data_IF_721462275160
#
_entry.id   IF_721462275160
#
_cell.length_a   1.000
_cell.length_b   1.000
_cell.length_c   1.000
_cell.angle_alpha   90.00
_cell.angle_beta   90.00
_cell.angle_gamma   90.00
#
_symmetry.space_group_name_H-M   'P 1'
#
loop_
_entity.id
_entity.type
_entity.pdbx_description
1 polymer ?
#
# COMPACT_ATOMS: atom_id res chain seq x y z
N UNK A 1 6.13 18.89 -12.14
CA UNK A 1 6.75 17.50 -12.08
C UNK A 1 5.98 15.80 -11.54
N UNK A 2 5.78 15.17 -12.27
CA UNK A 2 5.19 13.73 -12.03
C UNK A 2 6.79 13.30 -11.10
N UNK A 3 6.53 13.17 -9.77
CA UNK A 3 7.68 12.55 -8.61
C UNK A 3 7.42 10.78 -9.28
N UNK A 4 7.81 9.86 -9.77
CA UNK A 4 7.99 8.67 -9.83
C UNK A 4 8.02 7.60 -8.33
N UNK A 5 6.23 7.24 -8.47
CA UNK A 5 6.63 6.49 -7.32
C UNK A 5 7.58 4.79 -7.68
N UNK A 6 7.77 4.63 -6.83
CA UNK A 6 8.54 2.83 -6.58
C UNK A 6 7.50 1.97 -7.07
N UNK A 7 6.96 1.55 -8.01
CA UNK A 7 6.25 0.23 -7.63
C UNK A 7 6.34 -1.30 -7.32
N UNK A 8 8.08 -0.67 -6.33
CA UNK A 8 8.60 -1.73 -5.46
C UNK A 8 8.28 -1.50 -3.76
N UNK A 9 8.56 -0.38 -3.76
CA UNK A 9 8.86 -0.18 -2.13
C UNK A 9 7.65 0.89 -1.65
N UNK A 10 6.93 1.69 -2.81
CA UNK A 10 5.94 2.91 -2.79
C UNK A 10 6.62 4.19 -2.04
N UNK A 11 8.10 4.67 -2.16
CA UNK A 11 8.57 5.24 -1.92
C UNK A 11 8.80 6.82 -3.28
N UNK A 12 8.97 7.34 -3.49
CA UNK A 12 8.89 9.01 -4.52
C UNK A 12 10.66 8.95 -4.56
N UNK A 13 10.98 9.55 -5.57
CA UNK A 13 11.99 10.01 -6.09
C UNK A 13 13.29 8.44 -6.78
N UNK A 14 12.20 7.66 -6.64
CA UNK A 14 13.26 6.85 -7.87
C UNK A 14 12.02 5.42 -8.46
N UNK A 15 12.49 4.94 -9.40
CA UNK A 15 11.92 3.79 -10.13
C UNK A 15 12.18 2.53 -9.64
N UNK A 16 11.47 1.45 -9.99
CA UNK A 16 11.36 0.27 -9.41
C UNK A 16 12.38 -1.00 -9.59
N UNK A 17 13.05 0.02 -11.09
CA UNK A 17 13.98 -0.46 -11.87
C UNK A 17 15.68 -0.14 -11.23
N UNK A 18 15.81 0.81 -10.35
CA UNK A 18 16.36 1.52 -9.32
C UNK A 18 16.29 0.92 -7.89
N UNK A 19 15.73 0.57 -7.35
CA UNK A 19 14.86 0.30 -6.33
C UNK A 19 16.02 -0.69 -5.87
N UNK A 20 16.63 -0.44 -4.57
CA UNK A 20 17.41 -1.54 -3.82
C UNK A 20 16.76 -1.87 -2.82
N UNK A 21 15.17 -1.67 -2.59
CA UNK A 21 14.47 -2.25 -1.45
C UNK A 21 13.39 -3.41 -1.75
N UNK A 22 13.50 -3.88 -0.58
CA UNK A 22 12.39 -5.26 -0.75
C UNK A 22 11.16 -4.75 -1.45
N UNK A 23 10.46 -5.82 -2.21
CA UNK A 23 9.09 -5.62 -2.22
C UNK A 23 8.48 -5.43 -1.49
N UNK A 24 7.15 -4.14 -1.42
CA UNK A 24 6.02 -4.12 -0.19
C UNK A 24 4.69 -3.74 -1.46
N UNK A 25 3.70 -4.74 -0.03
CA UNK A 25 2.49 -4.76 -0.60
C UNK A 25 1.84 -3.75 -0.69
N UNK A 26 1.15 -3.46 -2.02
CA UNK A 26 0.44 -1.81 -2.21
C UNK A 26 -0.92 -2.15 -1.70
N UNK A 27 -1.18 -3.62 -1.30
CA UNK A 27 -2.62 -4.05 -0.40
C UNK A 27 -2.83 -3.49 0.92
N UNK A 28 -1.42 -3.93 1.64
CA UNK A 28 -1.36 -4.76 3.27
C UNK A 28 -0.43 -3.83 4.16
N UNK A 29 0.58 -3.04 3.26
CA UNK A 29 1.83 -1.92 2.97
C UNK A 29 3.11 -3.10 4.10
N UNK A 30 2.56 -4.12 3.96
CA UNK A 30 4.23 -5.05 4.26
C UNK A 30 5.10 -5.52 2.98
N UNK A 31 6.16 -5.47 3.73
CA UNK A 31 7.58 -5.93 2.54
C UNK A 31 7.44 -7.35 2.26
N UNK A 32 7.75 -8.05 1.56
CA UNK A 32 8.01 -9.38 1.15
C UNK A 32 6.94 -10.23 0.39
N UNK A 33 5.94 -9.31 -0.22
CA UNK A 33 5.40 -9.84 -1.34
C UNK A 33 4.57 -8.70 -2.33
N UNK A 34 4.16 -9.07 -3.32
CA UNK A 34 3.45 -7.80 -4.05
C UNK A 34 1.58 -8.41 -3.95
N UNK A 35 0.58 -7.24 -4.00
CA UNK A 35 -0.21 -7.12 -4.02
C UNK A 35 -1.13 -8.40 -4.63
N UNK A 36 -1.10 -8.83 -5.62
CA UNK A 36 -1.39 -10.45 -6.13
C UNK A 36 -1.25 -12.01 -5.25
N UNK A 37 -0.03 -11.94 -4.52
CA UNK A 37 0.47 -12.97 -3.61
C UNK A 37 -0.17 -12.72 -2.26
N UNK A 38 -0.12 -11.41 -2.16
CA UNK A 38 -1.25 -10.62 -0.51
C UNK A 38 -2.18 -11.89 -0.13
N UNK A 39 -2.07 -12.44 0.72
CA UNK A 39 -3.30 -12.99 1.65
C UNK A 39 -4.19 -12.41 2.41
N UNK A 40 -4.25 -11.02 2.72
CA UNK A 40 -4.80 -10.54 3.01
C UNK A 40 -6.01 -9.42 2.24
N UNK A 41 -7.44 -9.60 2.39
CA UNK A 41 -8.27 -9.41 1.74
C UNK A 41 -7.55 -7.51 0.78
N UNK A 42 -8.09 -7.80 -0.50
CA UNK A 42 -7.92 -7.03 -1.42
C UNK A 42 -8.69 -5.52 -0.75
N UNK A 43 -8.19 -4.75 -0.32
CA UNK A 43 -8.21 -3.41 0.37
C UNK A 43 -8.80 -2.75 -1.35
N UNK A 44 -9.82 -2.70 -2.22
CA UNK A 44 -10.39 -2.16 -3.08
C UNK A 44 -10.60 -0.77 -2.18
N UNK A 45 -9.73 0.21 -2.86
CA UNK A 45 -9.72 1.51 -3.26
C UNK A 45 -9.86 1.56 -4.69
N UNK A 46 -11.04 0.58 -4.37
CA UNK A 46 -12.02 1.28 -5.61
C UNK A 46 -12.24 2.81 -5.43
N UNK A 47 -11.75 3.57 -6.52
CA UNK A 47 -12.25 5.13 -7.00
C UNK A 47 -13.92 5.25 -6.84
N UNK A 48 -14.57 5.20 -5.88
CA UNK A 48 -15.81 5.38 -5.50
C UNK A 48 -15.62 6.66 -5.14
N UNK A 49 -16.60 7.92 -6.12
CA UNK A 49 -16.04 8.90 -5.91
C UNK A 49 -16.61 9.82 -5.40
N UNK A 50 -16.22 9.01 -3.60
CA UNK A 50 -16.88 9.60 -2.34
C UNK A 50 -16.05 10.14 -2.01
N UNK A 51 -16.43 11.87 -1.57
CA UNK A 51 -15.44 12.97 -1.60
C UNK A 51 -15.51 12.46 0.45
N UNK A 52 -14.27 12.81 0.45
CA UNK A 52 -13.61 12.52 2.15
C UNK A 52 -14.00 11.18 2.90
N UNK A 53 -12.84 11.19 3.30
CA UNK A 53 -12.65 9.50 4.05
C UNK A 53 -11.28 9.29 4.24
N UNK A 54 -10.63 9.66 5.58
CA UNK A 54 -9.23 9.59 5.99
C UNK A 54 -9.96 7.94 7.02
N UNK A 55 -8.81 6.99 7.23
CA UNK A 55 -8.71 6.14 8.43
C UNK A 55 -8.94 4.93 7.53
N UNK A 56 -7.90 4.10 8.05
CA UNK A 56 -8.21 2.86 8.16
C UNK A 56 -6.84 2.18 9.44
N UNK A 57 -7.09 2.75 10.40
CA UNK A 57 -5.78 2.15 11.32
C UNK A 57 -7.35 1.55 12.90
N UNK A 58 -7.92 0.91 12.84
CA UNK A 58 -8.92 0.17 13.64
C UNK A 58 -7.96 -0.91 14.90
N UNK A 59 -7.77 0.00 15.32
CA UNK A 59 -7.27 0.13 16.97
C UNK A 59 -8.25 -1.24 17.38
N UNK A 60 -7.55 -2.46 18.06
CA UNK A 60 -8.18 -3.71 18.87
C UNK A 60 -8.69 -3.08 19.76
N UNK A 61 -10.05 -3.17 19.74
CA UNK A 61 -10.77 -2.92 21.24
C UNK A 61 -10.83 -4.31 21.68
N UNK A 62 -10.10 -4.44 22.28
CA UNK A 62 -9.91 -5.30 23.50
C UNK A 62 -11.08 -5.66 24.58
N UNK A 63 -11.83 -6.16 24.61
CA UNK A 63 -12.73 -6.46 26.24
C UNK A 63 -12.07 -6.98 26.63
N UNK A 64 -12.16 -5.82 28.02
CA UNK A 64 -11.85 -6.66 29.15
C UNK A 64 -13.07 -5.54 30.63
#
# INVERSE_FOLDING_TARGET
>A
MKEDKCFRCGKLGHRADICREGVVCFNCGEEGHKSPECKKPKKTVGKVFTLSGEGADQVDNLIR
#
